data_IF_139696085589
#
_entry.id   IF_139696085589
#
_cell.length_a   1.000
_cell.length_b   1.000
_cell.length_c   1.000
_cell.angle_alpha   90.00
_cell.angle_beta   90.00
_cell.angle_gamma   90.00
#
_symmetry.space_group_name_H-M   'P 1'
#
loop_
_entity.id
_entity.type
_entity.pdbx_description
1 polymer ?
#
# COMPACT_ATOMS: atom_id res chain seq x y z
N UNK A 1 -41.83 17.26 22.16
CA UNK A 1 -41.24 18.63 22.37
C UNK A 1 -39.85 18.29 20.37
N UNK A 2 -40.27 19.45 19.78
CA UNK A 2 -39.88 19.34 18.15
C UNK A 2 -38.49 19.84 18.82
N UNK A 3 -37.07 19.64 18.37
CA UNK A 3 -36.14 20.30 18.87
C UNK A 3 -35.38 21.19 17.32
N UNK A 4 -36.02 22.28 17.57
CA UNK A 4 -35.46 23.34 16.08
C UNK A 4 -34.30 23.29 16.22
N UNK A 5 -33.28 22.51 15.66
CA UNK A 5 -32.16 22.94 15.21
C UNK A 5 -31.85 24.09 14.40
N UNK A 6 -30.89 25.00 15.50
CA UNK A 6 -30.91 26.47 14.42
C UNK A 6 -30.32 26.24 13.50
N UNK A 7 -30.32 26.97 12.04
CA UNK A 7 -29.61 26.77 10.33
C UNK A 7 -28.14 27.26 10.85
N UNK A 8 -27.64 28.24 12.16
CA UNK A 8 -26.61 28.40 11.87
C UNK A 8 -25.28 27.61 12.82
N UNK A 9 -26.10 26.66 13.90
CA UNK A 9 -25.59 26.02 14.51
C UNK A 9 -25.39 24.80 13.46
N UNK A 10 -26.48 23.99 12.78
CA UNK A 10 -26.66 23.43 12.07
C UNK A 10 -25.16 23.47 10.63
N UNK A 11 -24.91 25.03 10.17
CA UNK A 11 -24.15 25.08 8.86
C UNK A 11 -22.72 25.20 9.75
N UNK A 12 -22.60 25.71 11.03
CA UNK A 12 -21.82 25.19 12.15
C UNK A 12 -20.58 24.14 11.54
N UNK A 13 -22.04 23.04 12.36
CA UNK A 13 -21.32 21.58 12.56
C UNK A 13 -21.17 20.83 11.21
N UNK A 14 -21.82 21.01 10.23
CA UNK A 14 -21.15 20.92 8.82
C UNK A 14 -19.85 21.22 8.86
N UNK A 15 -19.84 22.20 8.52
CA UNK A 15 -18.19 22.68 8.16
C UNK A 15 -17.32 21.40 9.51
N UNK A 16 -17.71 21.42 10.54
CA UNK A 16 -16.39 20.64 10.98
C UNK A 16 -16.70 19.55 10.61
N UNK A 17 -17.70 18.89 10.66
CA UNK A 17 -18.04 17.79 9.64
C UNK A 17 -17.26 17.32 8.16
N UNK A 18 -17.14 18.23 7.28
CA UNK A 18 -16.28 18.20 5.96
C UNK A 18 -14.74 18.15 7.07
N UNK A 19 -14.16 19.55 7.84
CA UNK A 19 -13.05 19.18 7.56
C UNK A 19 -12.49 18.21 8.35
N UNK A 20 -13.32 17.23 9.14
CA UNK A 20 -12.67 16.21 10.10
C UNK A 20 -13.06 15.34 8.81
N UNK A 21 -13.42 15.04 8.00
CA UNK A 21 -13.66 14.06 6.83
C UNK A 21 -12.61 14.50 5.89
N UNK A 22 -12.38 15.62 5.29
CA UNK A 22 -10.66 16.34 5.13
C UNK A 22 -9.46 15.66 5.52
N UNK A 23 -9.45 15.87 6.37
CA UNK A 23 -8.55 15.66 7.74
C UNK A 23 -7.88 14.01 7.64
N UNK A 24 -9.16 13.17 8.21
CA UNK A 24 -8.90 11.80 7.58
C UNK A 24 -8.19 11.00 6.21
N UNK A 25 -8.99 11.84 5.14
CA UNK A 25 -8.54 11.72 3.52
C UNK A 25 -7.24 12.24 3.71
N UNK A 26 -6.79 13.23 4.27
CA UNK A 26 -5.79 13.53 4.07
C UNK A 26 -4.34 13.07 4.47
N UNK A 27 -4.67 12.41 6.01
CA UNK A 27 -3.64 11.16 7.30
C UNK A 27 -3.49 9.86 6.28
N UNK A 28 -4.81 9.35 5.37
CA UNK A 28 -4.45 8.11 4.91
C UNK A 28 -3.26 8.45 3.66
N UNK A 29 -3.39 9.89 2.78
CA UNK A 29 -2.64 9.87 1.49
C UNK A 29 -1.14 9.73 2.40
N UNK A 30 -0.88 10.58 3.31
CA UNK A 30 0.37 11.02 3.72
C UNK A 30 0.91 9.61 4.41
N UNK A 31 0.34 8.65 4.93
CA UNK A 31 0.59 7.45 5.22
C UNK A 31 1.15 6.60 4.48
N UNK A 32 0.17 6.29 3.05
CA UNK A 32 1.05 5.66 1.47
C UNK A 32 2.25 6.23 1.24
N UNK A 33 2.05 7.49 1.58
CA UNK A 33 4.03 8.59 0.78
C UNK A 33 4.95 8.14 1.49
N UNK A 34 4.59 7.64 2.78
CA UNK A 34 6.06 7.50 4.12
C UNK A 34 5.80 6.10 4.14
N UNK A 35 4.68 5.33 3.68
CA UNK A 35 5.03 3.70 3.54
C UNK A 35 5.99 3.82 1.90
N UNK A 36 5.71 4.13 1.03
CA UNK A 36 7.04 4.58 0.09
C UNK A 36 8.03 4.08 0.10
N UNK A 37 8.38 5.34 1.40
CA UNK A 37 10.00 5.64 1.71
C UNK A 37 10.19 5.16 2.51
N UNK A 38 9.83 4.41 3.84
CA UNK A 38 10.23 3.53 3.96
C UNK A 38 11.02 1.99 3.69
N UNK A 39 9.60 1.59 2.23
CA UNK A 39 10.03 1.03 1.68
C UNK A 39 11.05 0.89 0.67
N UNK A 40 11.55 1.80 -0.19
CA UNK A 40 12.30 2.62 -0.92
C UNK A 40 14.07 2.37 0.08
N UNK A 41 13.73 2.84 1.30
CA UNK A 41 14.96 2.92 2.26
C UNK A 41 15.39 1.90 3.09
N UNK A 42 14.50 0.99 3.09
CA UNK A 42 14.96 -0.35 3.52
C UNK A 42 15.96 -1.11 2.67
N UNK A 43 17.07 -1.75 3.64
CA UNK A 43 18.54 -2.47 3.19
C UNK A 43 18.23 -3.79 2.34
N UNK A 44 17.16 -4.28 2.83
CA UNK A 44 16.55 -5.73 2.25
C UNK A 44 15.58 -5.77 0.84
N UNK A 45 15.02 -4.42 0.95
CA UNK A 45 14.54 -4.11 -0.55
C UNK A 45 15.13 -3.41 -1.28
N UNK A 46 16.29 -2.69 -0.87
CA UNK A 46 17.30 -2.39 -2.06
C UNK A 46 17.90 -3.29 -2.43
N UNK A 47 18.07 -4.57 -1.60
CA UNK A 47 18.84 -5.68 -1.99
C UNK A 47 18.48 -6.40 -3.65
N UNK A 48 16.83 -6.63 -3.21
CA UNK A 48 16.02 -7.27 -4.10
C UNK A 48 16.02 -6.74 -5.59
N UNK A 49 16.09 -5.20 -5.39
CA UNK A 49 16.18 -4.49 -6.45
C UNK A 49 17.19 -4.56 -7.60
N UNK A 50 18.42 -4.39 -6.24
CA UNK A 50 19.51 -4.54 -6.82
C UNK A 50 19.49 -3.37 -7.67
N UNK A 51 20.83 -3.39 -8.76
CA UNK A 51 21.09 -2.31 -10.37
C UNK A 51 19.74 -2.14 -10.83
N UNK A 52 18.83 -2.79 -10.61
CA UNK A 52 18.03 -3.02 -11.58
C UNK A 52 16.76 -2.07 -11.68
N UNK A 53 16.50 -1.05 -13.00
CA UNK A 53 15.34 -0.63 -13.34
C UNK A 53 14.21 -1.03 -12.35
N UNK A 54 13.21 0.00 -11.61
CA UNK A 54 12.06 -0.66 -11.12
C UNK A 54 10.96 0.93 -10.94
N UNK A 55 9.58 0.27 -11.07
CA UNK A 55 8.73 1.08 -10.89
C UNK A 55 7.91 1.07 -9.73
N UNK A 56 7.24 1.99 -8.75
CA UNK A 56 6.67 1.82 -8.07
C UNK A 56 5.28 1.95 -8.70
N UNK A 57 4.34 0.56 -8.91
CA UNK A 57 2.94 0.61 -9.45
C UNK A 57 1.87 1.05 -8.91
N UNK A 58 2.00 0.48 -7.22
CA UNK A 58 0.89 0.59 -7.06
C UNK A 58 0.99 0.69 -5.35
N UNK A 59 0.52 1.73 -4.40
CA UNK A 59 0.57 1.67 -2.98
C UNK A 59 -1.07 2.03 -2.11
N UNK A 60 -1.12 0.35 -1.36
CA UNK A 60 -2.73 0.23 -1.09
C UNK A 60 -2.37 -0.51 0.51
N UNK A 61 -3.73 -0.61 1.04
CA UNK A 61 -3.96 -0.94 2.07
C UNK A 61 -4.28 -2.54 1.84
N UNK A 62 -3.21 -3.64 2.34
CA UNK A 62 -4.18 -4.81 2.86
C UNK A 62 -4.68 -5.44 3.93
N UNK A 63 -4.97 -6.45 4.07
CA UNK A 63 -4.93 -7.55 5.23
C UNK A 63 -3.76 -8.20 5.12
N UNK A 64 -3.09 -8.71 6.22
CA UNK A 64 -2.43 -9.14 6.47
C UNK A 64 -2.19 -10.20 7.81
N UNK A 65 -2.13 -11.74 7.77
CA UNK A 65 -2.31 -12.53 9.17
C UNK A 65 -0.59 -12.94 8.61
N UNK A 66 0.27 -12.71 9.53
CA UNK A 66 2.03 -13.55 9.53
C UNK A 66 1.60 -14.13 10.82
N UNK A 67 1.60 -15.78 11.11
CA UNK A 67 1.41 -16.82 11.96
C UNK A 67 3.20 -17.75 11.87
N UNK A 68 3.72 -16.65 12.92
CA UNK A 68 4.90 -17.53 12.98
C UNK A 68 5.61 -17.55 14.15
N UNK A 69 6.38 -19.09 14.79
CA UNK A 69 6.90 -18.99 15.88
C UNK A 69 7.20 -18.09 17.35
N UNK A 70 8.17 -17.16 16.84
CA UNK A 70 8.46 -16.28 17.33
C UNK A 70 7.30 -14.69 17.42
N UNK A 71 6.50 -14.74 16.22
CA UNK A 71 5.77 -13.41 16.30
C UNK A 71 4.37 -13.93 15.38
N UNK A 72 3.21 -13.55 16.18
CA UNK A 72 2.06 -13.20 14.99
C UNK A 72 1.62 -11.93 14.90
N UNK A 73 1.39 -11.39 13.82
CA UNK A 73 1.06 -10.66 13.38
C UNK A 73 -0.42 -9.97 12.60
N UNK A 74 -1.56 -9.37 12.84
CA UNK A 74 -2.83 -9.38 12.43
C UNK A 74 -2.91 -8.25 12.23
N UNK A 75 -3.41 -7.70 11.00
CA UNK A 75 -3.82 -6.14 10.86
C UNK A 75 -3.61 -5.68 9.91
N UNK A 76 -4.55 -4.77 8.81
CA UNK A 76 -4.03 -4.23 7.80
C UNK A 76 -2.92 -3.21 7.75
N UNK A 77 -2.12 -3.11 6.51
CA UNK A 77 -1.10 -2.90 6.60
C UNK A 77 -1.20 -1.96 5.16
N UNK A 78 0.16 -1.24 4.86
CA UNK A 78 0.24 -0.28 3.85
C UNK A 78 0.97 -1.26 2.97
N UNK A 79 0.95 -1.63 1.11
CA UNK A 79 1.37 -2.55 0.50
C UNK A 79 2.04 -1.38 -0.46
N UNK A 80 3.38 -1.65 -0.53
CA UNK A 80 3.86 -1.06 -1.91
C UNK A 80 4.46 -2.15 -2.78
N UNK A 81 3.86 -1.82 -4.09
CA UNK A 81 4.34 -3.08 -5.09
C UNK A 81 5.21 -2.26 -5.81
N UNK A 82 6.33 -2.59 -6.10
CA UNK A 82 7.32 -2.15 -6.71
C UNK A 82 7.77 -3.56 -8.10
N UNK A 83 8.03 -3.23 -9.47
CA UNK A 83 8.39 -3.68 -10.45
C UNK A 83 9.61 -4.18 -10.88
N UNK A 84 10.25 -4.89 -10.41
CA UNK A 84 11.38 -4.88 -11.62
C UNK A 84 11.47 -6.29 -12.23
N UNK A 85 11.69 -5.86 -13.61
CA UNK A 85 11.94 -6.35 -14.96
C UNK A 85 10.26 -7.41 -14.91
N UNK A 86 10.56 -8.88 -14.57
CA UNK A 86 10.00 -9.50 -14.49
C UNK A 86 8.70 -10.04 -13.32
N UNK A 87 9.44 -9.30 -11.99
CA UNK A 87 8.84 -9.87 -10.88
C UNK A 87 8.08 -8.20 -10.40
N UNK A 88 7.48 -8.52 -9.67
CA UNK A 88 6.86 -7.52 -8.82
C UNK A 88 6.64 -7.31 -7.50
N UNK A 89 7.60 -6.89 -6.31
CA UNK A 89 7.79 -7.16 -5.53
C UNK A 89 6.68 -6.02 -4.40
N UNK A 90 5.81 -7.32 -3.60
CA UNK A 90 4.99 -6.52 -2.62
C UNK A 90 6.26 -6.31 -1.36
N UNK A 91 5.93 -5.16 -0.77
CA UNK A 91 6.37 -4.56 0.28
C UNK A 91 5.56 -4.17 0.98
N UNK A 92 5.24 -4.72 2.48
CA UNK A 92 4.40 -4.29 3.36
C UNK A 92 4.94 -4.22 4.88
N UNK A 93 4.65 -2.65 5.05
CA UNK A 93 5.21 -1.68 5.88
C UNK A 93 4.67 -1.60 7.12
N UNK A 94 5.56 -1.48 8.36
CA UNK A 94 4.75 -0.87 9.54
C UNK A 94 4.90 -0.20 9.53
N UNK A 95 4.12 1.13 9.75
CA UNK A 95 4.17 2.61 9.67
C UNK A 95 4.70 3.08 11.32
N UNK A 96 4.27 2.45 12.16
CA UNK A 96 4.71 3.02 13.42
C UNK A 96 5.77 2.58 13.39
N UNK A 97 6.11 1.54 13.62
CA UNK A 97 7.57 1.13 13.84
C UNK A 97 8.44 1.49 12.92
N UNK A 98 8.31 2.24 11.39
CA UNK A 98 9.04 2.69 10.62
C UNK A 98 10.22 1.41 10.17
N UNK A 99 9.66 0.30 9.71
CA UNK A 99 10.39 -1.15 9.48
C UNK A 99 9.35 -1.57 8.04
N UNK A 100 9.79 -2.50 7.40
CA UNK A 100 9.56 -3.46 6.73
C UNK A 100 9.20 -4.77 7.12
N UNK A 101 7.86 -5.20 6.53
CA UNK A 101 7.43 -6.34 7.91
C UNK A 101 8.05 -7.95 6.99
N UNK A 102 7.22 -7.14 6.13
CA UNK A 102 7.52 -8.81 5.04
C UNK A 102 8.02 -8.35 3.13
N UNK A 103 8.53 -9.13 2.70
CA UNK A 103 8.51 -8.33 0.90
C UNK A 103 8.24 -10.46 0.38
N UNK A 104 7.31 -10.12 -0.81
CA UNK A 104 6.70 -11.20 -1.43
C UNK A 104 6.84 -10.70 -3.11
N UNK A 105 7.30 -12.09 -3.33
CA UNK A 105 7.90 -11.85 -4.75
C UNK A 105 6.30 -12.68 -5.74
N UNK A 106 5.87 -11.44 -6.87
CA UNK A 106 5.37 -11.75 -7.63
C UNK A 106 5.47 -11.87 -8.89
N UNK A 107 5.58 -13.34 -9.54
CA UNK A 107 6.21 -13.69 -11.37
C UNK A 107 4.73 -13.85 -12.10
N UNK A 108 5.15 -12.47 -13.04
CA UNK A 108 4.75 -12.25 -14.24
C UNK A 108 4.92 -13.54 -14.93
N UNK A 109 4.26 -14.46 -15.21
CA UNK A 109 4.15 -15.60 -16.11
C UNK A 109 4.35 -15.08 -17.47
N UNK A 110 5.54 -15.48 -18.03
CA UNK A 110 5.91 -14.46 -19.65
C UNK A 110 4.27 -15.34 -20.46
N UNK A 111 3.63 -14.68 -21.96
CA UNK A 111 2.93 -15.04 -22.86
C UNK A 111 3.61 -15.87 -23.31
N UNK A 112 2.61 -16.96 -23.34
CA UNK A 112 2.86 -18.62 -24.27
C UNK A 112 3.37 -18.18 -25.59
N UNK A 113 4.35 -18.03 -25.87
CA UNK A 113 4.70 -18.02 -27.48
C UNK A 113 3.59 -19.49 -28.43
N UNK A 114 2.87 -19.01 -28.93
CA UNK A 114 2.26 -20.19 -29.97
C UNK A 114 3.32 -21.24 -30.16
N UNK A 115 3.18 -22.06 -30.88
CA UNK A 115 3.96 -23.11 -31.55
C UNK A 115 3.91 -22.35 -32.88
N UNK A 116 5.31 -22.60 -33.97
CA UNK A 116 5.49 -22.12 -35.12
C UNK A 116 4.21 -23.04 -35.67
N UNK A 117 3.40 -22.17 -36.62
CA UNK A 117 3.01 -22.84 -37.70
C UNK A 117 3.78 -23.68 -38.43
N UNK A 118 3.55 -24.77 -38.78
CA UNK A 118 3.85 -25.94 -39.21
C UNK A 118 3.00 -25.29 -40.70
N UNK A 119 4.23 -24.69 -41.75
CA UNK A 119 3.42 -24.49 -42.99
C UNK A 119 3.54 -25.90 -43.59
N UNK A 120 2.27 -26.93 -43.94
CA UNK A 120 2.56 -28.06 -44.73
C UNK A 120 2.71 -27.96 -46.29
#
# INVERSE_FOLDING_TARGET
MEMKVDKKIAIFLFFIFIIALIAVLVLANLNLHEAIKIALNDESVKKEIGNKEYEVIDVGYTSIEIVGPNETFSGEVPVVEIKTGNETLMVFVDIEQGKVIRIRHQWEKPPLTPPPTSED
#
